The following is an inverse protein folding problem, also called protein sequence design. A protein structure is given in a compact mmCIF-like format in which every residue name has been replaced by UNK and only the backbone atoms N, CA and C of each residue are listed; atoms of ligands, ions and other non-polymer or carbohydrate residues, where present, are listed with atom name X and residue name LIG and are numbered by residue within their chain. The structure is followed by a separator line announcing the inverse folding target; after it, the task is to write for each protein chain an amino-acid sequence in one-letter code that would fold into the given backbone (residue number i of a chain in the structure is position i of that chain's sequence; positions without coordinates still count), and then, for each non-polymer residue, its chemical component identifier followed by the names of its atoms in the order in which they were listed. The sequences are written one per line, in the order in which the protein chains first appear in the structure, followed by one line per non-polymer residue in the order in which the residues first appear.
data_IF_042107003370
#
_entry.id   IF_042107003370
#
_cell.length_a   1.000
_cell.length_b   1.000
_cell.length_c   1.000
_cell.angle_alpha   90.00
_cell.angle_beta   90.00
_cell.angle_gamma   90.00
#
_symmetry.space_group_name_H-M   'P 1'
#
loop_
_entity.id
_entity.type
_entity.pdbx_description
1 polymer ?
#
# COMPACT_ATOMS: atom_id res chain seq x y z
N UNK A 1 -30.11 36.78 36.79
CA UNK A 1 -28.81 35.99 35.18
C UNK A 1 -27.52 35.25 35.50
N UNK A 2 -26.96 35.69 36.73
CA UNK A 2 -25.67 35.33 36.89
C UNK A 2 -25.50 33.71 37.59
N UNK A 3 -26.82 32.84 38.04
CA UNK A 3 -26.94 31.61 38.58
C UNK A 3 -27.55 31.00 37.09
N UNK A 4 -27.91 30.90 36.31
CA UNK A 4 -28.21 30.08 34.40
C UNK A 4 -26.57 29.97 34.36
N UNK A 5 -26.10 31.08 33.80
CA UNK A 5 -24.60 30.92 33.60
C UNK A 5 -23.55 30.13 34.36
N UNK A 6 -23.72 30.12 35.94
CA UNK A 6 -22.97 29.26 36.44
C UNK A 6 -23.38 27.78 36.40
N UNK A 7 -24.67 27.70 36.40
CA UNK A 7 -25.11 26.31 36.19
C UNK A 7 -24.69 25.44 34.73
N UNK A 8 -24.71 26.46 33.92
CA UNK A 8 -24.33 25.87 32.54
C UNK A 8 -22.77 25.85 32.46
N UNK A 9 -21.85 26.75 33.29
CA UNK A 9 -20.74 26.30 33.39
C UNK A 9 -20.26 24.86 33.95
N UNK A 10 -20.53 24.95 35.39
CA UNK A 10 -20.35 23.39 35.36
C UNK A 10 -21.21 22.57 35.09
N UNK A 11 -22.56 22.37 34.54
CA UNK A 11 -22.65 21.14 33.50
C UNK A 11 -21.87 21.24 32.04
N UNK A 12 -21.36 22.24 31.74
CA UNK A 12 -20.25 21.75 30.51
C UNK A 12 -18.94 21.36 30.80
N UNK A 13 -18.55 21.88 32.32
CA UNK A 13 -17.36 21.20 32.79
C UNK A 13 -17.55 19.89 33.28
N UNK A 14 -18.55 19.32 33.62
CA UNK A 14 -18.60 17.50 34.26
C UNK A 14 -18.99 17.15 32.47
N UNK A 15 -19.54 17.62 31.63
CA UNK A 15 -19.60 16.56 30.62
C UNK A 15 -18.13 16.83 29.30
N UNK A 16 -17.21 17.99 29.61
CA UNK A 16 -16.13 18.01 29.31
C UNK A 16 -15.13 17.07 29.51
N UNK A 17 -15.23 16.89 30.87
CA UNK A 17 -14.54 16.01 31.73
C UNK A 17 -14.84 14.23 31.06
N UNK A 18 -15.93 14.19 30.99
CA UNK A 18 -17.15 12.90 30.21
C UNK A 18 -16.69 12.03 29.21
N UNK A 19 -16.72 13.40 28.27
CA UNK A 19 -16.62 13.27 26.67
C UNK A 19 -14.56 13.17 26.79
N UNK A 20 -14.17 13.56 27.27
CA UNK A 20 -12.80 13.86 27.05
C UNK A 20 -12.31 12.43 27.47
N UNK A 21 -13.05 11.62 28.92
CA UNK A 21 -12.30 10.03 29.50
C UNK A 21 -12.76 9.46 28.25
N UNK A 22 -13.74 9.03 27.42
CA UNK A 22 -14.66 8.46 26.66
C UNK A 22 -13.85 8.65 25.27
N UNK A 23 -13.20 9.89 24.76
CA UNK A 23 -12.67 10.25 23.61
C UNK A 23 -11.14 9.84 23.52
N UNK A 24 -10.57 9.65 24.93
CA UNK A 24 -9.09 8.83 25.09
C UNK A 24 -9.47 8.24 24.74
N UNK A 25 -10.13 6.54 25.51
CA UNK A 25 -10.73 5.49 25.17
C UNK A 25 -10.64 4.83 24.02
N UNK A 26 -11.77 5.40 22.68
CA UNK A 26 -12.15 5.48 21.60
C UNK A 26 -10.94 5.86 21.25
N UNK A 27 -9.93 7.21 20.90
CA UNK A 27 -8.81 7.73 20.58
C UNK A 27 -7.56 6.48 20.67
N UNK A 28 -7.35 6.12 21.67
CA UNK A 28 -6.73 5.16 21.82
C UNK A 28 -6.55 3.34 20.70
N UNK A 29 -8.01 3.01 21.15
CA UNK A 29 -8.14 2.19 19.87
C UNK A 29 -8.63 2.35 18.67
N UNK A 30 -9.01 3.80 18.50
CA UNK A 30 -9.03 4.04 16.74
C UNK A 30 -7.53 4.30 16.41
N UNK A 31 -6.24 4.51 17.43
CA UNK A 31 -5.06 5.22 16.78
C UNK A 31 -4.41 3.18 16.77
N UNK A 32 -4.50 2.50 17.33
CA UNK A 32 -4.10 1.49 17.48
C UNK A 32 -4.48 0.75 15.89
N UNK A 33 -5.87 0.43 16.24
CA UNK A 33 -6.55 -0.07 14.64
C UNK A 33 -5.62 0.82 13.54
N UNK A 34 -5.57 2.11 13.78
CA UNK A 34 -4.25 2.67 12.39
C UNK A 34 -3.43 2.37 11.76
N UNK A 35 -3.15 2.05 13.28
CA UNK A 35 -1.25 2.01 13.09
C UNK A 35 -1.37 0.68 12.71
N UNK A 36 -2.20 -0.46 12.94
CA UNK A 36 -2.05 -1.71 12.31
C UNK A 36 -2.70 -1.55 10.21
N UNK A 37 -3.55 -1.24 10.31
CA UNK A 37 -4.02 -0.65 9.02
C UNK A 37 -2.83 -0.20 8.46
N UNK A 38 -2.56 0.80 8.46
CA UNK A 38 -0.42 1.53 7.69
C UNK A 38 -0.01 -0.40 7.94
N UNK A 39 0.48 -0.99 8.64
CA UNK A 39 1.44 -1.65 8.96
C UNK A 39 0.89 -2.68 7.77
N UNK A 40 -0.27 -3.22 7.70
CA UNK A 40 -1.26 -3.85 6.23
C UNK A 40 -1.17 -3.01 5.05
N UNK A 41 -1.12 -1.67 5.29
CA UNK A 41 -0.83 -1.11 4.16
C UNK A 41 0.32 -1.14 3.17
N UNK A 42 1.17 -1.01 4.54
CA UNK A 42 3.05 -1.41 3.70
C UNK A 42 3.14 -2.61 3.47
N UNK A 43 2.48 -4.00 4.10
CA UNK A 43 2.84 -5.08 3.66
C UNK A 43 2.53 -5.31 2.24
N UNK A 44 0.96 -4.62 1.61
CA UNK A 44 0.48 -4.96 0.82
C UNK A 44 1.23 -4.29 -0.56
N UNK A 45 1.87 -3.08 -0.28
CA UNK A 45 2.61 -2.19 -0.96
C UNK A 45 4.41 -2.99 -1.55
N UNK A 46 4.72 -3.80 -0.47
CA UNK A 46 5.41 -5.12 -0.52
C UNK A 46 5.17 -5.79 -1.65
N UNK A 47 3.90 -6.60 -1.23
CA UNK A 47 3.79 -7.44 -2.31
C UNK A 47 3.73 -7.19 -3.30
N UNK A 48 2.73 -5.60 -3.69
CA UNK A 48 2.96 -5.14 -5.55
C UNK A 48 3.89 -5.24 -5.70
N UNK A 49 5.36 -4.75 -5.02
CA UNK A 49 6.17 -4.49 -5.57
C UNK A 49 7.06 -5.99 -5.82
N UNK A 50 6.96 -6.73 -5.10
CA UNK A 50 7.22 -8.34 -4.85
C UNK A 50 6.91 -8.75 -6.72
N UNK A 51 4.87 -8.81 -6.75
CA UNK A 51 4.47 -9.23 -8.15
C UNK A 51 4.76 -8.64 -8.90
N UNK A 52 5.41 -7.05 -9.49
CA UNK A 52 6.15 -6.79 -10.58
C UNK A 52 7.39 -7.49 -10.55
N UNK A 53 8.25 -7.90 -9.29
CA UNK A 53 9.57 -8.44 -10.06
C UNK A 53 9.52 -9.94 -10.27
N UNK A 54 7.88 -10.73 -9.94
CA UNK A 54 7.82 -11.95 -10.70
C UNK A 54 7.60 -11.53 -12.01
N UNK A 55 6.73 -10.37 -12.16
CA UNK A 55 6.49 -10.15 -13.97
C UNK A 55 7.74 -10.32 -14.62
N UNK A 56 8.83 -9.39 -14.31
CA UNK A 56 9.77 -8.80 -14.59
C UNK A 56 10.51 -10.08 -14.74
N UNK A 57 10.79 -11.20 -14.13
CA UNK A 57 11.23 -12.42 -14.19
C UNK A 57 11.24 -13.23 -15.27
N UNK A 58 9.37 -13.50 -15.33
CA UNK A 58 8.74 -13.62 -16.29
C UNK A 58 8.79 -13.57 -17.93
N UNK A 59 9.34 -11.93 -17.43
CA UNK A 59 9.46 -11.26 -19.43
C UNK A 59 10.13 -12.04 -19.55
N UNK A 60 11.54 -12.02 -18.62
CA UNK A 60 13.13 -11.88 -18.95
C UNK A 60 13.04 -13.64 -19.46
N UNK A 61 12.56 -14.72 -18.85
CA UNK A 61 12.31 -15.83 -19.06
C UNK A 61 11.40 -16.40 -20.51
N UNK A 62 10.65 -15.29 -20.57
CA UNK A 62 9.52 -15.72 -21.94
C UNK A 62 10.66 -15.23 -23.04
N UNK A 63 11.40 -14.10 -22.58
CA UNK A 63 12.37 -13.43 -23.92
C UNK A 63 13.66 -14.18 -24.31
N UNK A 64 14.20 -15.12 -22.90
CA UNK A 64 14.68 -16.56 -23.26
C UNK A 64 14.39 -17.14 -24.05
N UNK A 65 12.90 -17.80 -23.77
CA UNK A 65 12.65 -18.88 -24.63
C UNK A 65 12.03 -18.70 -25.57
N UNK A 66 11.78 -17.53 -26.28
CA UNK A 66 11.56 -17.08 -27.55
C UNK A 66 12.75 -17.12 -28.36
N UNK A 67 13.86 -16.55 -28.19
CA UNK A 67 15.25 -16.18 -28.41
C UNK A 67 15.71 -17.57 -28.88
N UNK A 68 15.77 -18.53 -27.68
CA UNK A 68 16.51 -20.13 -28.11
C UNK A 68 15.36 -20.74 -29.21
N UNK A 69 14.43 -20.76 -28.84
CA UNK A 69 13.13 -21.42 -29.36
C UNK A 69 13.23 -20.59 -31.22
N UNK A 70 13.73 -19.58 -31.45
CA UNK A 70 13.96 -19.09 -32.64
C UNK A 70 15.11 -19.06 -33.36
N UNK A 71 16.10 -19.16 -32.73
CA UNK A 71 17.34 -18.88 -33.58
C UNK A 71 18.45 -20.23 -33.23
N UNK A 72 18.32 -21.18 -32.25
CA UNK A 72 18.69 -22.50 -32.18
C UNK A 72 17.76 -23.66 -32.07
N UNK A 73 16.60 -23.47 -32.25
CA UNK A 73 15.40 -24.68 -32.60
C UNK A 73 15.53 -25.37 -31.40
N UNK A 74 16.13 -24.95 -29.96
CA UNK A 74 16.11 -25.41 -28.98
C UNK A 74 14.23 -25.71 -28.17
N UNK A 75 14.12 -27.18 -28.34
CA UNK A 75 12.50 -27.80 -27.51
C UNK A 75 12.97 -28.03 -26.38
N UNK A 76 14.55 -27.98 -25.57
CA UNK A 76 14.68 -28.79 -24.49
C UNK A 76 15.42 -27.47 -23.74
N UNK A 77 14.79 -26.96 -22.59
CA UNK A 77 16.09 -26.34 -21.50
C UNK A 77 16.57 -27.12 -20.21
N UNK A 78 16.99 -28.34 -20.58
CA UNK A 78 17.64 -28.86 -19.72
C UNK A 78 19.23 -28.74 -20.11
N UNK A 79 19.82 -28.08 -18.89
CA UNK A 79 20.84 -28.37 -18.70
C UNK A 79 21.33 -26.70 -18.77
N UNK A 80 19.95 -25.42 -19.24
CA UNK A 80 20.28 -23.69 -19.60
C UNK A 80 20.53 -23.45 -18.31
N UNK A 81 21.31 -22.76 -17.79
CA UNK A 81 21.39 -22.33 -16.39
C UNK A 81 21.05 -21.13 -16.45
N UNK A 82 20.85 -19.97 -17.18
CA UNK A 82 20.13 -19.02 -17.15
C UNK A 82 18.61 -19.23 -17.17
N UNK A 83 17.86 -20.02 -17.70
CA UNK A 83 16.15 -20.45 -17.47
C UNK A 83 16.18 -20.90 -16.24
N UNK A 84 16.91 -21.41 -15.42
CA UNK A 84 16.88 -22.21 -14.29
C UNK A 84 17.04 -21.24 -13.43
N UNK A 85 18.07 -20.15 -13.38
CA UNK A 85 18.17 -19.04 -12.59
C UNK A 85 17.12 -17.82 -12.72
N UNK A 86 16.31 -17.67 -13.48
CA UNK A 86 14.84 -17.54 -13.49
C UNK A 86 13.83 -17.87 -12.80
N UNK A 87 13.53 -19.34 -12.82
CA UNK A 87 13.01 -20.02 -12.39
C UNK A 87 13.13 -19.66 -10.88
N UNK A 88 14.08 -19.84 -10.20
CA UNK A 88 14.68 -19.74 -9.43
C UNK A 88 14.20 -18.88 -8.52
N UNK A 89 14.30 -17.31 -8.75
CA UNK A 89 14.52 -15.87 -8.98
C UNK A 89 12.74 -16.00 -8.52
N UNK A 90 12.03 -16.72 -9.12
CA UNK A 90 10.53 -16.69 -9.77
C UNK A 90 10.21 -17.08 -7.93
N UNK A 91 10.61 -18.46 -8.17
CA UNK A 91 10.50 -19.06 -6.83
C UNK A 91 10.29 -18.52 -5.33
N UNK A 92 11.63 -17.64 -4.94
CA UNK A 92 11.93 -17.29 -4.21
C UNK A 92 10.77 -16.04 -3.76
N UNK A 93 11.07 -15.15 -4.99
CA UNK A 93 9.77 -14.13 -4.43
C UNK A 93 8.72 -14.56 -4.52
N UNK A 94 8.07 -15.72 -4.83
CA UNK A 94 6.75 -15.93 -4.48
C UNK A 94 6.51 -16.88 -3.45
N UNK A 95 7.67 -16.85 -2.65
CA UNK A 95 7.72 -17.73 -0.92
C UNK A 95 7.47 -16.57 -0.31
N UNK A 96 8.40 -15.29 -0.60
CA UNK A 96 8.14 -14.02 0.13
C UNK A 96 6.94 -13.34 -0.02
N UNK A 97 6.40 -13.38 -1.26
CA UNK A 97 5.04 -13.07 -1.22
C UNK A 97 4.11 -13.69 -0.10
N UNK A 98 4.22 -14.89 -0.33
CA UNK A 98 3.33 -15.89 0.62
C UNK A 98 3.30 -15.82 2.09
N UNK A 99 4.67 -15.16 2.58
CA UNK A 99 5.31 -14.78 3.77
C UNK A 99 4.07 -13.39 4.40
N UNK A 100 4.46 -12.54 2.86
CA UNK A 100 3.87 -11.02 3.51
C UNK A 100 2.40 -11.71 3.52
N UNK A 101 1.50 -12.45 2.73
CA UNK A 101 0.49 -12.44 3.36
C UNK A 101 -0.15 -13.50 4.13
N UNK A 102 0.67 -14.02 4.76
CA UNK A 102 0.50 -14.92 6.48
C UNK A 102 0.67 -13.94 7.36
N UNK A 103 1.50 -12.97 6.98
CA UNK A 103 1.76 -11.76 8.10
C UNK A 103 0.90 -10.79 7.70
N UNK A 104 0.17 -10.32 6.85
CA UNK A 104 -0.99 -10.20 6.99
C UNK A 104 -2.48 -10.69 7.44
N UNK A 105 -2.47 -12.12 7.22
CA UNK A 105 -3.36 -12.45 7.89
C UNK A 105 -3.12 -12.63 9.72
N UNK A 106 -2.12 -13.34 9.70
CA UNK A 106 -1.60 -12.87 11.51
C UNK A 106 -2.09 -11.38 12.27
N UNK A 107 -1.77 -10.37 11.29
CA UNK A 107 -1.94 -9.29 12.29
C UNK A 107 -3.55 -8.76 12.28
N UNK A 108 -4.53 -9.30 10.90
CA UNK A 108 -5.96 -9.45 10.90
C UNK A 108 -6.51 -10.14 12.04
N UNK A 109 -6.27 -10.81 12.37
CA UNK A 109 -6.45 -12.05 13.11
C UNK A 109 -6.31 -11.51 14.47
N UNK A 110 -4.65 -10.74 14.88
CA UNK A 110 -4.52 -10.39 16.62
C UNK A 110 -5.43 -9.28 16.40
N UNK A 111 -5.56 -8.46 15.98
CA UNK A 111 -7.01 -7.02 15.82
C UNK A 111 -7.62 -7.18 15.59
N UNK A 112 -8.10 -8.23 15.55
CA UNK A 112 -9.67 -8.21 14.69
C UNK A 112 -10.58 -7.82 13.95
N UNK A 113 -9.63 -7.14 13.03
CA UNK A 113 -9.83 -6.84 11.61
C UNK A 113 -10.45 -7.39 11.25
N UNK A 114 -11.92 -7.10 10.49
CA UNK A 114 -12.54 -7.43 9.50
C UNK A 114 -12.34 -7.12 8.10
N UNK A 115 -12.53 -8.02 6.73
CA UNK A 115 -11.68 -7.59 5.64
C UNK A 115 -13.10 -6.41 5.15
N UNK A 116 -13.62 -4.68 5.70
CA UNK A 116 -14.16 -4.18 5.74
C UNK A 116 -12.68 -3.62 5.12
N UNK A 117 -12.40 -3.44 3.92
CA UNK A 117 -12.54 -2.29 2.85
C UNK A 117 -11.36 -1.63 3.36
N UNK A 118 -10.15 -1.90 3.08
CA UNK A 118 -9.22 -0.86 2.36
C UNK A 118 -8.99 -0.87 0.62
N UNK A 119 -9.91 -1.35 0.15
CA UNK A 119 -10.02 -0.94 -1.53
C UNK A 119 -8.68 -0.49 -2.07
N UNK A 120 -7.79 -1.30 -3.01
CA UNK A 120 -6.64 -0.91 -3.50
C UNK A 120 -7.09 0.34 -4.07
N UNK A 121 -8.12 1.00 -4.69
CA UNK A 121 -8.30 1.84 -5.41
C UNK A 121 -8.05 3.21 -3.95
N UNK A 122 -8.45 3.22 -2.95
CA UNK A 122 -8.26 4.23 -1.82
C UNK A 122 -6.59 4.45 -1.76
N UNK A 123 -5.89 3.34 -1.78
CA UNK A 123 -3.98 3.46 -1.79
C UNK A 123 -3.71 4.59 -3.10
N UNK A 124 -4.09 3.97 -4.34
CA UNK A 124 -3.48 4.57 -6.06
C UNK A 124 -3.81 5.86 -5.67
N UNK A 125 -5.06 6.23 -5.34
CA UNK A 125 -5.79 8.00 -5.34
C UNK A 125 -4.55 8.72 -4.31
N UNK A 126 -4.37 8.43 -3.19
CA UNK A 126 -3.54 8.91 -2.17
C UNK A 126 -2.28 9.44 -2.68
N UNK A 127 -1.62 8.48 -3.49
CA UNK A 127 -0.43 8.39 -4.29
C UNK A 127 -0.25 9.54 -5.21
N UNK A 128 -1.18 10.07 -6.06
CA UNK A 128 -1.48 10.85 -7.56
C UNK A 128 -1.53 11.89 -7.14
N UNK A 129 -2.31 12.68 -5.63
CA UNK A 129 -2.42 13.82 -5.53
C UNK A 129 -1.30 14.88 -4.67
N UNK A 130 -0.03 14.25 -5.20
CA UNK A 130 0.75 14.85 -5.01
C UNK A 130 1.91 15.91 -5.98
N UNK A 131 1.31 15.51 -6.95
CA UNK A 131 2.72 15.63 -8.47
C UNK A 131 1.31 16.54 -9.71
N UNK A 132 2.04 17.66 -9.12
CA UNK A 132 1.93 18.94 -10.47
C UNK A 132 0.86 20.00 -10.17
N UNK A 133 1.67 20.84 -9.73
CA UNK A 133 1.71 22.25 -9.71
C UNK A 133 2.70 22.84 -10.59
N UNK A 134 2.67 22.52 -11.85
CA UNK A 134 3.55 22.94 -13.14
C UNK A 134 3.05 24.36 -13.67
N UNK A 135 3.23 25.16 -13.03
CA UNK A 135 3.42 26.73 -13.76
C UNK A 135 3.87 26.68 -15.02
N UNK A 136 2.78 26.77 -15.87
CA UNK A 136 3.36 26.83 -17.28
C UNK A 136 2.84 28.56 -17.56
N UNK A 137 3.64 29.70 -17.15
CA UNK A 137 3.44 30.44 -17.36
C UNK A 137 5.00 30.53 -19.04
N UNK A 138 4.46 30.53 -19.81
CA UNK A 138 4.83 30.70 -21.19
C UNK A 138 4.20 31.83 -21.50
N UNK A 139 4.70 32.77 -21.43
CA UNK A 139 4.00 34.38 -22.12
C UNK A 139 4.70 34.36 -23.68
N UNK A 140 3.89 34.00 -24.33
CA UNK A 140 4.15 34.58 -25.57
C UNK A 140 4.21 35.94 -25.54
N UNK A 141 4.91 36.21 -25.99
CA UNK A 141 5.47 38.07 -26.58
C UNK A 141 5.50 38.25 -28.11
N UNK A 142 4.34 38.39 -28.36
CA UNK A 142 4.06 39.12 -29.58
C UNK A 142 5.16 40.33 -29.87
N UNK A 143 5.69 40.26 -31.55
CA UNK A 143 6.06 40.80 -31.57
C UNK A 143 5.93 41.35 -33.38
N UNK A 144 5.25 42.29 -33.48
CA UNK A 144 5.12 42.90 -34.79
C UNK A 144 6.61 43.42 -35.27
N UNK A 145 6.83 43.49 -36.71
CA UNK A 145 7.06 44.23 -37.37
C UNK A 145 7.26 42.91 -38.62
#
# INVERSE_FOLDING_TARGET
MSKLWDDLKDNMKEWGTVAVEKAEEVSKVAVAKTEELTKISKIKLDIHQLNRKIRGEKEALGKLVYEQAKDDNMVNFTGNSDFFIHVEKINVISNDVLERENEINRIKEEYNLQDSAVSEEELIENSTDGKLDIDNDSEASESSE
#
